data_IF_657855715584
#
_entry.id   IF_657855715584
#
_cell.length_a   1.000
_cell.length_b   1.000
_cell.length_c   1.000
_cell.angle_alpha   90.00
_cell.angle_beta   90.00
_cell.angle_gamma   90.00
#
_symmetry.space_group_name_H-M   'P 1'
#
loop_
_entity.id
_entity.type
_entity.pdbx_description
1 polymer ?
#
# COMPACT_ATOMS: atom_id res chain seq x y z
N UNK A 1 19.18 9.65 7.24
CA UNK A 1 17.68 9.02 7.12
C UNK A 1 16.73 10.13 7.77
N UNK A 2 15.54 10.24 7.25
CA UNK A 2 14.64 11.09 8.00
C UNK A 2 13.39 9.84 8.10
N UNK A 3 12.78 9.76 9.35
CA UNK A 3 11.64 8.97 9.75
C UNK A 3 10.87 9.68 9.69
N UNK A 4 8.96 9.58 9.60
CA UNK A 4 8.01 9.74 9.54
C UNK A 4 7.41 9.07 9.83
N UNK A 5 5.91 9.15 10.44
CA UNK A 5 4.93 8.26 10.99
C UNK A 5 3.72 9.21 9.44
N UNK A 6 3.02 7.80 8.71
CA UNK A 6 2.00 8.01 8.05
C UNK A 6 1.19 7.07 8.00
N UNK A 7 0.11 7.47 7.92
CA UNK A 7 -0.74 6.25 7.45
C UNK A 7 -0.84 5.49 6.23
N UNK A 8 -1.48 4.18 6.19
CA UNK A 8 -1.33 3.78 4.59
C UNK A 8 -2.41 4.22 3.73
N UNK A 9 -2.83 5.43 4.14
CA UNK A 9 -3.84 5.84 3.08
C UNK A 9 -2.57 6.84 2.23
N UNK A 10 -1.86 7.87 3.08
CA UNK A 10 -1.39 8.93 3.18
C UNK A 10 0.34 8.11 2.32
N UNK A 11 0.47 7.28 2.50
CA UNK A 11 1.73 6.47 1.61
C UNK A 11 1.30 6.17 0.31
N UNK A 12 -0.08 5.57 0.08
CA UNK A 12 -0.56 5.04 -0.92
C UNK A 12 -1.67 6.04 -1.93
N UNK A 13 -2.00 6.87 -1.32
CA UNK A 13 -2.36 8.07 -2.32
C UNK A 13 -2.03 9.50 -3.08
N UNK A 14 -0.77 9.01 -2.53
CA UNK A 14 -0.22 10.35 -3.26
C UNK A 14 0.07 10.20 -5.05
N UNK A 15 -1.04 10.74 -5.70
CA UNK A 15 -1.02 10.79 -6.76
C UNK A 15 0.32 10.97 -7.73
N UNK A 16 1.63 10.94 -7.38
CA UNK A 16 2.71 10.90 -7.97
C UNK A 16 3.82 10.23 -7.38
N UNK A 17 2.99 9.08 -6.85
CA UNK A 17 4.07 8.30 -6.03
C UNK A 17 4.25 6.65 -6.89
N UNK A 18 5.39 6.31 -7.08
CA UNK A 18 5.22 4.95 -7.98
C UNK A 18 6.61 4.63 -6.94
N UNK A 19 6.06 3.17 -6.53
CA UNK A 19 7.03 2.35 -5.57
C UNK A 19 8.15 1.32 -6.35
N UNK A 20 9.27 1.37 -6.46
CA UNK A 20 10.06 0.36 -7.63
C UNK A 20 10.73 -0.46 -6.19
N UNK A 21 10.62 -2.22 -6.75
CA UNK A 21 11.42 -2.87 -5.89
C UNK A 21 12.45 -3.26 -6.88
N UNK A 22 13.95 -3.07 -6.39
CA UNK A 22 15.27 -3.77 -7.34
C UNK A 22 15.15 -4.52 -7.09
N UNK A 23 16.10 -4.97 -7.99
CA UNK A 23 16.03 -6.24 -8.87
C UNK A 23 17.02 -7.69 -7.50
N UNK A 24 17.64 -6.80 -6.79
CA UNK A 24 18.56 -7.82 -5.85
C UNK A 24 17.10 -8.21 -4.79
N UNK A 25 15.88 -7.82 -4.62
CA UNK A 25 15.00 -8.20 -3.60
C UNK A 25 14.32 -9.38 -3.58
N UNK A 26 14.13 -9.78 -2.61
CA UNK A 26 13.69 -11.09 -2.29
C UNK A 26 11.89 -11.42 -3.08
N UNK A 27 11.95 -12.24 -3.64
CA UNK A 27 10.39 -12.73 -4.10
C UNK A 27 9.22 -12.30 -2.74
N UNK A 28 7.77 -12.16 -3.35
CA UNK A 28 7.41 -12.44 -2.27
C UNK A 28 6.90 -13.79 -1.38
N UNK A 29 6.83 -13.57 -0.38
CA UNK A 29 7.65 -15.20 0.28
C UNK A 29 6.32 -15.58 1.23
N UNK A 30 5.54 -14.61 1.91
CA UNK A 30 4.25 -14.42 2.86
C UNK A 30 3.58 -15.55 2.51
N UNK A 31 3.33 -16.76 3.79
CA UNK A 31 2.64 -17.50 3.01
C UNK A 31 1.21 -17.27 4.35
N UNK A 32 0.38 -18.05 4.65
CA UNK A 32 -0.51 -18.24 5.14
C UNK A 32 -0.57 -17.91 6.32
N UNK A 33 0.39 -17.99 7.53
CA UNK A 33 0.49 -17.63 8.55
C UNK A 33 0.47 -16.01 8.50
N UNK A 34 1.31 -15.07 7.85
CA UNK A 34 1.64 -13.71 7.45
C UNK A 34 0.28 -13.43 7.52
N UNK A 35 -0.25 -13.38 6.34
CA UNK A 35 -1.26 -13.00 5.92
C UNK A 35 -2.56 -13.42 6.94
N UNK A 36 -2.62 -14.01 7.63
CA UNK A 36 -4.00 -14.18 8.64
C UNK A 36 -3.83 -13.55 9.80
N UNK A 37 -2.43 -12.96 10.21
CA UNK A 37 -2.02 -11.97 11.03
C UNK A 37 -2.72 -11.11 10.51
N UNK A 38 -1.66 -10.27 8.96
CA UNK A 38 -2.05 -9.45 8.84
C UNK A 38 -3.48 -8.93 8.65
N UNK A 39 -4.02 -9.60 8.46
CA UNK A 39 -5.56 -9.72 8.19
C UNK A 39 -6.75 -9.45 9.31
N UNK A 40 -6.06 -10.35 10.60
CA UNK A 40 -6.63 -10.13 11.89
C UNK A 40 -6.08 -8.54 12.26
N UNK A 41 -5.29 -8.32 12.19
CA UNK A 41 -4.58 -7.39 12.38
C UNK A 41 -5.77 -5.89 12.19
N UNK A 42 -6.14 -5.98 10.59
CA UNK A 42 -7.22 -5.21 10.46
C UNK A 42 -8.32 -5.58 10.65
N UNK A 43 -8.99 -6.16 10.70
CA UNK A 43 -10.45 -6.63 11.56
C UNK A 43 -10.18 -6.28 12.95
N UNK A 44 -9.40 -6.27 13.69
CA UNK A 44 -9.16 -5.81 14.86
C UNK A 44 -9.87 -3.88 15.03
N UNK A 45 -9.22 -3.01 14.02
CA UNK A 45 -8.59 -1.69 13.97
C UNK A 45 -10.23 -1.52 13.14
N UNK A 46 -10.49 -2.73 12.42
CA UNK A 46 -12.07 -1.90 12.07
C UNK A 46 -13.59 -2.27 12.79
N UNK A 47 -13.30 -3.06 13.63
CA UNK A 47 -13.98 -3.53 15.23
C UNK A 47 -14.07 -2.21 15.72
N UNK A 48 -13.04 -1.75 16.04
CA UNK A 48 -12.77 -0.83 16.76
C UNK A 48 -13.53 0.53 16.21
N UNK A 49 -13.40 0.59 15.11
CA UNK A 49 -13.62 2.04 14.32
C UNK A 49 -15.73 1.91 14.20
N UNK A 50 -16.10 0.84 14.07
CA UNK A 50 -17.38 0.42 14.11
C UNK A 50 -18.25 0.47 15.12
N UNK A 51 -17.29 0.34 16.72
CA UNK A 51 -18.16 0.59 17.30
C UNK A 51 -18.10 1.70 18.26
N UNK A 52 -19.46 2.34 18.15
CA UNK A 52 -20.11 3.61 18.24
C UNK A 52 -19.73 3.63 20.30
N UNK A 53 -19.54 2.78 20.84
CA UNK A 53 -19.14 3.45 22.69
C UNK A 53 -17.82 2.97 22.41
N UNK A 54 -17.19 2.77 21.57
CA UNK A 54 -15.07 3.28 21.84
C UNK A 54 -15.38 3.95 21.66
N UNK A 55 -14.68 5.36 22.87
CA UNK A 55 -14.39 6.18 22.38
C UNK A 55 -12.92 6.78 21.65
N UNK A 56 -12.11 5.68 22.21
CA UNK A 56 -10.88 5.62 21.72
C UNK A 56 -10.27 4.61 20.82
N UNK A 57 -10.07 5.26 19.32
CA UNK A 57 -10.09 4.13 18.64
C UNK A 57 -8.77 3.54 18.53
N UNK A 58 -8.68 2.16 18.16
CA UNK A 58 -7.18 1.66 18.05
C UNK A 58 -6.47 1.98 17.20
N UNK A 59 -5.53 2.64 16.99
CA UNK A 59 -4.22 2.64 16.73
C UNK A 59 -3.16 1.61 16.14
N UNK A 60 -3.00 0.51 15.03
CA UNK A 60 -1.86 -0.33 14.93
C UNK A 60 -0.76 -0.02 14.29
N UNK A 61 0.65 0.04 14.74
CA UNK A 61 1.98 0.15 13.81
C UNK A 61 2.17 -1.61 12.90
N UNK A 62 1.33 -0.88 11.57
CA UNK A 62 1.93 -1.99 10.83
C UNK A 62 3.23 -2.19 10.10
N UNK A 63 4.21 -1.56 11.02
CA UNK A 63 5.64 -1.56 10.76
C UNK A 63 5.93 -0.54 9.67
N UNK A 64 7.50 -0.51 9.41
CA UNK A 64 8.05 0.47 8.97
C UNK A 64 8.46 -0.20 7.41
N UNK A 65 8.64 1.28 6.82
CA UNK A 65 8.68 1.04 5.03
C UNK A 65 9.82 1.78 4.77
N UNK A 66 10.96 1.42 4.27
CA UNK A 66 12.30 2.28 4.26
C UNK A 66 12.11 2.57 2.51
N UNK A 67 11.80 3.32 2.54
CA UNK A 67 12.04 4.41 0.84
C UNK A 67 13.52 4.89 0.55
N UNK A 68 14.25 5.08 -0.32
CA UNK A 68 14.98 5.60 -0.72
C UNK A 68 14.24 6.45 -2.47
N UNK A 69 13.95 7.79 -1.79
CA UNK A 69 13.57 8.90 -2.86
C UNK A 69 14.63 9.07 -3.69
N UNK A 70 14.56 8.77 -5.05
CA UNK A 70 15.31 9.00 -6.22
C UNK A 70 14.85 9.90 -7.21
N UNK A 71 15.30 11.15 -7.23
CA UNK A 71 15.52 12.19 -8.36
C UNK A 71 15.07 11.28 -9.78
N UNK A 72 13.95 11.31 -10.75
CA UNK A 72 14.29 10.72 -12.05
C UNK A 72 13.28 11.64 -12.77
N UNK A 73 14.13 12.94 -13.33
CA UNK A 73 13.71 13.49 -14.45
C UNK A 73 12.58 14.72 -13.38
N UNK A 74 11.42 14.76 -14.22
CA UNK A 74 9.99 15.41 -13.54
C UNK A 74 9.73 14.35 -12.59
N UNK A 75 9.76 13.49 -12.16
CA UNK A 75 8.81 12.45 -11.51
C UNK A 75 9.75 12.12 -10.04
N UNK A 76 9.36 11.83 -8.95
CA UNK A 76 10.19 11.00 -8.33
C UNK A 76 9.98 9.91 -7.97
N UNK A 77 10.90 9.01 -8.18
CA UNK A 77 10.77 7.55 -7.65
C UNK A 77 11.23 7.06 -6.11
N UNK A 78 10.14 6.40 -5.90
CA UNK A 78 10.48 5.72 -4.43
C UNK A 78 10.70 4.22 -4.64
N UNK A 79 12.15 4.34 -4.21
CA UNK A 79 13.07 2.65 -4.36
C UNK A 79 12.59 2.36 -3.09
N UNK A 80 11.64 1.41 -2.78
CA UNK A 80 11.45 0.36 -1.66
C UNK A 80 12.99 -0.81 -1.18
N UNK A 81 13.64 0.30 -0.05
CA UNK A 81 14.50 -0.94 0.57
C UNK A 81 14.20 -1.71 1.35
N UNK A 82 13.41 -1.79 2.28
CA UNK A 82 12.51 -2.29 3.34
C UNK A 82 10.92 -2.46 3.52
N UNK A 83 10.56 -3.31 3.46
CA UNK A 83 8.67 -3.39 3.88
C UNK A 83 8.13 -3.46 2.52
N UNK A 84 8.89 -4.40 1.66
CA UNK A 84 8.59 -5.07 0.34
C UNK A 84 6.99 -5.86 0.28
N UNK A 85 7.40 -6.75 1.48
CA UNK A 85 6.16 -7.72 1.74
C UNK A 85 5.16 -7.81 2.28
N UNK A 86 5.25 -6.60 3.05
CA UNK A 86 3.92 -5.40 3.58
C UNK A 86 3.42 -4.76 2.68
N UNK A 87 3.78 -3.80 1.84
CA UNK A 87 3.56 -3.05 1.06
C UNK A 87 2.96 -3.91 -0.15
N UNK A 88 3.18 -5.01 -0.62
CA UNK A 88 3.23 -6.25 -1.93
C UNK A 88 1.41 -6.96 -0.87
N UNK A 89 1.97 -7.13 0.46
CA UNK A 89 0.02 -7.93 0.84
C UNK A 89 -0.78 -6.54 1.08
N UNK A 90 -0.49 -5.36 1.20
CA UNK A 90 -1.62 -4.56 1.49
C UNK A 90 -2.28 -3.86 -0.36
N UNK A 91 -0.98 -3.78 -1.06
CA UNK A 91 -1.73 -3.77 -2.17
C UNK A 91 -2.79 -5.16 -2.77
N UNK A 92 -2.75 -6.20 -2.87
CA UNK A 92 -2.73 -7.30 -3.21
C UNK A 92 -4.40 -7.72 -2.16
N UNK A 93 -4.49 -6.87 -0.71
CA UNK A 93 -5.90 -6.62 -0.48
C UNK A 93 -6.42 -6.08 -0.98
N UNK A 94 -5.93 -4.93 -1.05
CA UNK A 94 -6.13 -3.49 -2.08
C UNK A 94 -7.24 -4.10 -3.27
N UNK A 95 -6.75 -4.95 -4.00
CA UNK A 95 -6.65 -5.88 -4.89
C UNK A 95 -8.12 -6.56 -4.71
N UNK A 96 -7.90 -7.34 -3.84
CA UNK A 96 -9.14 -8.11 -3.68
C UNK A 96 -10.64 -8.08 -3.01
N UNK A 97 -10.23 -6.36 -2.03
CA UNK A 97 -11.55 -5.21 -1.77
C UNK A 97 -12.18 -4.88 -2.93
N UNK A 98 -11.44 -5.04 -3.81
CA UNK A 98 -12.24 -3.77 -5.32
C UNK A 98 -12.73 -4.97 -5.95
N UNK A 99 -12.10 -5.91 -6.05
CA UNK A 99 -12.58 -7.03 -6.71
C UNK A 99 -13.98 -7.96 -5.76
N UNK A 100 -14.13 -7.78 -4.60
CA UNK A 100 -15.11 -8.07 -4.01
C UNK A 100 -16.03 -6.53 -4.07
N UNK A 101 -16.24 -5.60 -4.44
CA UNK A 101 -16.87 -4.90 -4.34
C UNK A 101 -17.94 -4.96 -5.77
N UNK A 102 -19.09 -4.65 -5.33
CA UNK A 102 -19.96 -4.41 -6.31
C UNK A 102 -20.40 -3.45 -7.33
N UNK A 103 -20.51 -2.22 -6.24
CA UNK A 103 -20.61 -0.86 -7.05
C UNK A 103 -19.68 -0.09 -7.89
N UNK A 104 -19.75 -0.29 -9.02
CA UNK A 104 -18.69 0.26 -9.85
C UNK A 104 -17.38 1.66 -9.72
N UNK A 105 -18.23 2.73 -9.15
CA UNK A 105 -17.79 4.06 -8.81
C UNK A 105 -16.78 3.56 -7.53
N UNK A 106 -17.24 2.86 -6.79
CA UNK A 106 -15.79 2.50 -5.59
C UNK A 106 -14.70 1.36 -6.03
N UNK A 107 -15.29 0.75 -6.79
CA UNK A 107 -14.29 -0.30 -7.69
C UNK A 107 -13.60 0.97 -8.35
N UNK A 108 -13.63 1.89 -9.14
CA UNK A 108 -12.45 2.94 -9.88
C UNK A 108 -12.43 3.54 -8.47
N UNK A 109 -13.29 4.08 -7.67
CA UNK A 109 -12.46 4.65 -6.45
C UNK A 109 -10.90 4.15 -6.26
N UNK A 110 -11.07 2.41 -5.70
CA UNK A 110 -10.00 2.23 -5.09
C UNK A 110 -9.11 2.05 -6.30
N UNK A 111 -9.26 1.74 -7.56
CA UNK A 111 -8.37 1.60 -8.83
C UNK A 111 -7.51 2.88 -8.73
N UNK A 112 -7.94 4.10 -8.74
CA UNK A 112 -7.45 5.30 -9.53
C UNK A 112 -6.93 5.98 -7.85
N UNK A 113 -6.83 5.65 -6.87
CA UNK A 113 -6.35 6.24 -5.63
C UNK A 113 -5.42 5.15 -5.22
N UNK A 114 -5.61 4.38 -5.20
CA UNK A 114 -4.67 2.89 -4.91
C UNK A 114 -3.87 1.85 -5.23
N UNK A 115 -3.99 2.23 -6.54
CA UNK A 115 -3.66 0.58 -7.48
C UNK A 115 -2.92 1.45 -8.38
N UNK A 116 -3.31 2.74 -9.51
CA UNK A 116 -3.28 3.46 -10.06
C UNK A 116 -2.56 4.81 -10.25
N UNK A 117 -1.70 5.07 -11.31
CA UNK A 117 -1.02 7.05 -11.23
C UNK A 117 -2.12 7.60 -12.32
N UNK A 118 -2.57 8.20 -12.02
CA UNK A 118 -3.30 9.35 -13.08
C UNK A 118 -2.27 9.81 -13.69
N UNK A 119 -1.19 10.44 -13.14
CA UNK A 119 -0.62 11.47 -13.62
C UNK A 119 0.33 11.05 -14.98
N UNK A 120 0.12 9.34 -15.26
CA UNK A 120 1.48 8.88 -15.85
C UNK A 120 1.27 8.65 -17.05
N UNK A 121 1.93 8.27 -17.97
CA UNK A 121 1.85 7.66 -19.68
C UNK A 121 1.66 6.09 -19.37
N UNK A 122 1.33 5.58 -20.32
CA UNK A 122 0.85 4.41 -20.17
C UNK A 122 1.55 3.17 -19.70
N UNK A 123 3.10 3.24 -19.56
CA UNK A 123 4.15 2.34 -18.84
C UNK A 123 4.28 2.83 -17.55
N UNK A 124 3.84 3.75 -16.65
CA UNK A 124 4.17 4.36 -15.70
C UNK A 124 2.46 3.89 -14.58
N UNK A 125 1.51 3.32 -14.94
CA UNK A 125 0.29 3.03 -14.63
C UNK A 125 0.69 2.52 -12.99
N UNK A 126 0.75 1.42 -13.09
CA UNK A 126 0.93 0.51 -11.78
C UNK A 126 1.71 0.84 -10.63
N UNK A 127 0.99 0.81 -9.95
CA UNK A 127 2.09 1.80 -8.19
C UNK A 127 3.24 0.46 -7.53
N UNK A 128 3.14 -0.58 -7.70
CA UNK A 128 4.01 -1.15 -7.78
C UNK A 128 5.10 -2.00 -8.75
N UNK A 129 6.29 -1.59 -8.92
CA UNK A 129 6.77 -2.75 -9.98
C UNK A 129 8.43 -3.46 -9.68
N UNK A 130 9.02 -4.16 -10.21
CA UNK A 130 9.94 -4.81 -9.81
C UNK A 130 10.53 -4.41 -11.01
N UNK A 131 11.91 -3.79 -10.77
CA UNK A 131 12.58 -3.29 -11.61
C UNK A 131 13.69 -4.24 -12.12
N UNK A 132 13.63 -5.02 -13.65
CA UNK A 132 14.48 -5.58 -14.12
C UNK A 132 15.91 -4.64 -14.69
#
# INVERSE_FOLDING_TARGET
MKTESHSINDVLSKNATSFFIPPFQRAYAWGRPEIERYFSDISRIIESELDSKQHDKLEHFFGTVVIKEEKAGFANKSVIVDGQQRLTTTLIFLIALRDSETDPIKQDFITQNYLTNNSSSFQDKIKLKQVT
#
